data_IF_934280708858
#
_entry.id   IF_934280708858
#
_cell.length_a   1.000
_cell.length_b   1.000
_cell.length_c   1.000
_cell.angle_alpha   90.00
_cell.angle_beta   90.00
_cell.angle_gamma   90.00
#
_symmetry.space_group_name_H-M   'P 1'
#
loop_
_entity.id
_entity.type
_entity.pdbx_description
1 polymer ?
#
# COMPACT_ATOMS: atom_id res chain seq x y z
N UNK A 1 -10.31 -28.09 7.23
CA UNK A 1 -10.72 -27.26 6.06
C UNK A 1 -8.92 -27.47 5.34
N UNK A 2 -9.04 -27.10 4.15
CA UNK A 2 -8.20 -27.68 2.64
C UNK A 2 -7.16 -26.21 2.91
N UNK A 3 -5.83 -25.96 3.67
CA UNK A 3 -5.40 -24.84 3.41
C UNK A 3 -5.16 -24.90 1.65
N UNK A 4 -5.78 -23.56 0.93
CA UNK A 4 -6.30 -23.27 -0.58
C UNK A 4 -4.55 -22.29 -0.30
N UNK A 5 -4.28 -22.37 -1.46
CA UNK A 5 -2.43 -21.36 -1.69
C UNK A 5 -1.64 -21.30 -0.45
N UNK A 6 0.02 -21.18 -1.06
CA UNK A 6 0.85 -20.74 0.01
C UNK A 6 0.56 -19.24 0.22
N UNK A 7 0.16 -18.92 -0.47
CA UNK A 7 -0.16 -17.18 -0.19
C UNK A 7 -1.48 -16.88 0.89
N UNK A 8 -2.22 -17.50 0.70
CA UNK A 8 -3.88 -17.80 1.80
C UNK A 8 -2.55 -17.99 3.15
N UNK A 9 -2.39 -19.08 3.29
CA UNK A 9 -1.34 -18.98 4.57
C UNK A 9 -0.79 -18.40 5.08
N UNK A 10 0.27 -17.51 4.14
CA UNK A 10 0.84 -16.28 4.48
C UNK A 10 0.00 -15.19 4.88
N UNK A 11 -1.20 -14.82 4.47
CA UNK A 11 -2.25 -13.65 4.96
C UNK A 11 -2.89 -14.38 5.95
N UNK A 12 -3.02 -15.28 6.27
CA UNK A 12 -3.71 -16.06 7.73
C UNK A 12 -3.25 -15.61 8.92
N UNK A 13 -1.85 -15.86 8.16
CA UNK A 13 -0.72 -16.00 9.03
C UNK A 13 -0.39 -14.77 10.10
N UNK A 14 -0.51 -13.56 9.19
CA UNK A 14 -0.42 -12.37 9.86
C UNK A 14 -1.66 -11.70 10.73
N UNK A 15 -2.69 -11.96 10.14
CA UNK A 15 -3.99 -11.54 11.03
C UNK A 15 -4.76 -12.34 11.59
N UNK A 16 -4.16 -13.47 12.36
CA UNK A 16 -4.04 -14.44 13.79
C UNK A 16 -3.07 -13.64 14.17
N UNK A 17 -2.61 -13.44 14.33
CA UNK A 17 -1.26 -12.75 15.39
C UNK A 17 -1.67 -11.48 15.82
N UNK A 18 -2.56 -10.28 14.40
CA UNK A 18 -2.88 -8.81 15.06
C UNK A 18 -4.27 -8.63 15.74
N UNK A 19 -4.98 -10.12 15.29
CA UNK A 19 -6.43 -10.34 17.06
C UNK A 19 -5.35 -10.43 18.03
N UNK A 20 -4.54 -11.50 17.90
CA UNK A 20 -3.83 -12.03 19.29
C UNK A 20 -2.97 -11.19 20.43
N UNK A 21 -2.14 -9.86 19.23
CA UNK A 21 -1.73 -8.77 20.02
C UNK A 21 -2.58 -7.90 20.58
N UNK A 22 -4.09 -7.43 19.80
CA UNK A 22 -4.93 -6.75 20.36
C UNK A 22 -5.42 -7.08 21.37
N UNK A 23 -5.91 -8.62 21.10
CA UNK A 23 -6.35 -9.58 22.63
C UNK A 23 -5.51 -9.35 23.67
N UNK A 24 -4.20 -10.05 23.36
CA UNK A 24 -2.95 -9.74 24.18
C UNK A 24 -2.90 -8.64 25.22
N UNK A 25 -3.13 -7.04 24.01
CA UNK A 25 -2.65 -5.86 24.74
C UNK A 25 -4.37 -5.17 25.36
N UNK A 26 -5.20 -5.74 25.37
CA UNK A 26 -6.53 -5.61 25.98
C UNK A 26 -6.54 -6.34 27.28
N UNK A 27 -5.55 -7.57 27.12
CA UNK A 27 -5.35 -7.86 28.66
C UNK A 27 -4.47 -7.31 29.17
N UNK A 28 -3.76 -7.06 28.53
CA UNK A 28 -2.68 -6.15 29.31
C UNK A 28 -3.01 -4.93 30.12
N UNK A 29 -3.91 -4.25 29.40
CA UNK A 29 -4.69 -2.69 29.70
C UNK A 29 -5.70 -3.32 30.65
N UNK A 30 -6.27 -4.54 31.06
CA UNK A 30 -7.02 -4.90 31.69
C UNK A 30 -6.15 -5.41 33.05
N UNK A 31 -5.74 -4.94 34.40
CA UNK A 31 -5.16 -5.75 34.83
C UNK A 31 -6.14 -6.05 36.17
N UNK A 32 -7.39 -5.95 36.00
CA UNK A 32 -8.25 -6.58 36.83
C UNK A 32 -9.08 -8.47 36.35
N UNK A 33 -8.38 -9.03 35.02
CA UNK A 33 -8.44 -10.07 34.50
C UNK A 33 -7.66 -10.80 34.81
N UNK A 34 -6.41 -10.15 35.41
CA UNK A 34 -5.26 -11.75 35.69
C UNK A 34 -5.84 -11.11 37.46
N UNK A 35 -6.46 -10.88 38.07
CA UNK A 35 -6.83 -11.69 39.30
C UNK A 35 -7.41 -13.15 39.26
N UNK A 36 -6.87 -14.32 39.52
CA UNK A 36 -7.33 -15.70 39.79
C UNK A 36 -8.18 -15.54 40.60
N UNK A 37 -9.68 -15.34 39.59
CA UNK A 37 -10.99 -16.29 40.64
C UNK A 37 -10.50 -17.84 39.74
N UNK A 38 -10.92 -18.56 40.69
CA UNK A 38 -11.20 -20.16 40.11
C UNK A 38 -12.35 -20.07 39.68
N UNK A 39 -13.16 -20.11 38.31
CA UNK A 39 -14.52 -19.38 37.58
C UNK A 39 -14.37 -21.15 38.35
N UNK A 40 -15.58 -21.47 38.73
CA UNK A 40 -16.10 -22.83 39.50
C UNK A 40 -17.40 -23.18 38.25
N UNK A 41 -17.46 -24.04 38.05
CA UNK A 41 -17.26 -24.43 36.27
C UNK A 41 -16.13 -24.29 35.30
N UNK A 42 -15.05 -24.92 35.88
CA UNK A 42 -14.63 -25.64 33.96
C UNK A 42 -15.94 -27.23 33.78
N UNK A 43 -15.92 -26.24 32.79
CA UNK A 43 -17.01 -26.76 31.50
C UNK A 43 -15.50 -27.70 31.66
N UNK A 44 -15.42 -29.04 31.42
CA UNK A 44 -14.76 -29.86 30.65
C UNK A 44 -14.34 -29.83 29.50
N UNK A 45 -12.67 -30.01 29.59
CA UNK A 45 -11.93 -30.28 28.65
C UNK A 45 -12.61 -31.37 27.49
N UNK A 46 -13.72 -32.10 27.77
CA UNK A 46 -14.55 -33.00 26.86
C UNK A 46 -15.87 -32.29 26.23
N UNK A 47 -15.92 -31.42 25.83
CA UNK A 47 -16.36 -30.62 24.34
C UNK A 47 -16.12 -30.31 23.20
N UNK A 48 -17.29 -30.31 22.15
CA UNK A 48 -16.71 -31.38 20.96
C UNK A 48 -16.04 -30.29 20.12
N UNK A 49 -14.99 -30.48 19.31
CA UNK A 49 -14.54 -30.14 18.41
C UNK A 49 -14.05 -28.61 17.63
N UNK A 50 -14.44 -27.35 18.85
CA UNK A 50 -14.96 -26.36 18.35
C UNK A 50 -13.78 -25.49 18.32
N UNK A 51 -13.10 -26.05 19.06
CA UNK A 51 -11.70 -24.87 19.50
C UNK A 51 -10.61 -25.64 18.79
N UNK A 52 -10.77 -26.89 18.25
CA UNK A 52 -9.23 -27.48 17.58
C UNK A 52 -9.03 -26.82 16.47
N UNK A 53 -10.33 -26.38 15.66
CA UNK A 53 -9.63 -25.27 13.95
C UNK A 53 -9.18 -24.08 14.63
N UNK A 54 -9.59 -23.59 15.34
CA UNK A 54 -8.66 -22.04 16.11
C UNK A 54 -6.92 -22.30 16.54
N UNK A 55 -7.14 -23.61 17.36
CA UNK A 55 -5.13 -24.45 17.70
C UNK A 55 -4.27 -24.59 16.85
N UNK A 56 -5.69 -25.38 15.94
CA UNK A 56 -4.64 -26.01 14.42
C UNK A 56 -4.38 -24.45 13.19
N UNK A 57 -5.56 -23.81 13.22
CA UNK A 57 -5.08 -22.43 12.65
C UNK A 57 -3.89 -21.52 13.21
N UNK A 58 -3.57 -21.41 14.65
CA UNK A 58 -2.30 -20.75 15.03
C UNK A 58 -0.61 -21.43 15.10
N UNK A 59 -1.12 -22.80 15.30
CA UNK A 59 0.08 -23.67 14.85
C UNK A 59 0.65 -23.80 13.65
N UNK A 60 -0.47 -23.43 12.67
CA UNK A 60 0.07 -23.51 11.02
C UNK A 60 0.08 -22.04 11.04
N UNK A 61 -0.18 -20.71 11.33
CA UNK A 61 0.27 -19.83 11.25
C UNK A 61 1.87 -19.25 12.01
N UNK A 62 2.31 -20.05 13.12
CA UNK A 62 3.10 -20.40 13.30
C UNK A 62 4.13 -20.63 12.73
N UNK A 63 3.97 -22.20 11.82
CA UNK A 63 4.93 -22.61 10.90
C UNK A 63 4.84 -21.46 10.03
N UNK A 64 4.37 -21.23 9.59
CA UNK A 64 4.24 -20.29 8.47
C UNK A 64 5.25 -19.05 8.61
N UNK A 65 4.69 -18.59 9.85
CA UNK A 65 5.96 -17.20 10.00
C UNK A 65 7.64 -17.99 10.62
N UNK A 66 7.49 -18.86 11.02
CA UNK A 66 8.72 -19.65 11.40
C UNK A 66 9.38 -20.11 9.64
N UNK A 67 8.70 -20.16 8.85
CA UNK A 67 9.21 -20.67 7.47
C UNK A 67 9.76 -18.86 6.40
N UNK A 68 8.61 -18.15 6.84
CA UNK A 68 8.98 -16.69 6.64
C UNK A 68 10.45 -16.24 7.09
N UNK A 69 10.47 -16.29 8.52
CA UNK A 69 11.30 -16.06 9.43
C UNK A 69 13.01 -16.37 8.96
N UNK A 70 12.61 -18.11 8.26
CA UNK A 70 14.16 -18.41 7.54
C UNK A 70 15.07 -18.07 5.94
N UNK A 71 13.43 -17.18 5.29
CA UNK A 71 13.83 -16.66 4.27
C UNK A 71 14.52 -15.35 4.35
N UNK A 72 15.48 -15.02 2.82
CA UNK A 72 16.37 -14.01 2.75
C UNK A 72 15.16 -12.82 3.39
N UNK A 73 16.47 -11.69 4.01
CA UNK A 73 15.54 -10.45 4.31
C UNK A 73 14.32 -9.72 3.62
N UNK A 74 15.31 -9.75 2.02
CA UNK A 74 14.09 -9.34 0.79
C UNK A 74 12.70 -9.87 0.49
N UNK A 75 13.35 -11.18 0.58
CA UNK A 75 12.27 -11.81 0.46
C UNK A 75 10.99 -12.60 1.90
N UNK A 76 11.82 -12.46 3.08
CA UNK A 76 10.75 -11.90 4.28
C UNK A 76 9.74 -10.92 4.51
N UNK A 77 10.22 -9.62 3.85
CA UNK A 77 9.56 -8.73 3.77
C UNK A 77 8.62 -8.73 2.41
N UNK A 78 8.85 -9.05 1.57
CA UNK A 78 8.02 -9.06 -0.10
C UNK A 78 6.78 -9.77 0.65
N UNK A 79 7.08 -11.31 1.29
CA UNK A 79 6.08 -12.34 1.72
C UNK A 79 5.37 -11.12 2.55
N UNK A 80 5.21 -10.30 3.68
CA UNK A 80 4.64 -9.80 4.89
C UNK A 80 4.10 -8.71 3.75
N UNK A 81 4.51 -7.66 3.09
CA UNK A 81 3.72 -7.18 1.96
C UNK A 81 3.06 -7.29 1.11
N UNK A 82 3.11 -8.36 0.04
CA UNK A 82 2.19 -8.55 -1.02
C UNK A 82 0.99 -9.32 -0.50
N UNK A 83 0.63 -9.98 0.66
CA UNK A 83 -0.38 -10.97 1.47
C UNK A 83 -0.18 -10.57 2.85
N UNK A 84 0.01 -9.32 3.21
CA UNK A 84 -0.87 -8.82 4.80
C UNK A 84 0.32 -7.70 4.73
N UNK A 85 -0.37 -6.45 3.28
CA UNK A 85 -0.08 -5.19 3.11
C UNK A 85 -0.58 -4.33 4.37
N UNK A 86 0.77 -3.20 5.03
CA UNK A 86 0.46 -2.05 5.72
C UNK A 86 -0.52 -0.79 5.25
N UNK A 87 -1.57 -0.01 5.20
CA UNK A 87 -2.49 0.71 4.32
C UNK A 87 -2.03 1.81 4.02
N UNK A 88 -0.75 2.52 4.36
CA UNK A 88 -0.43 3.55 4.49
C UNK A 88 0.81 4.27 3.50
N UNK A 89 0.15 4.94 2.53
CA UNK A 89 1.56 5.80 1.84
C UNK A 89 1.06 7.01 1.55
N UNK A 90 0.05 7.69 2.27
CA UNK A 90 -0.62 8.83 2.08
C UNK A 90 -0.48 9.18 3.58
N UNK A 91 -0.40 10.75 3.91
CA UNK A 91 0.08 10.62 5.22
C UNK A 91 -1.62 10.58 6.41
N UNK A 92 -1.42 10.11 7.27
CA UNK A 92 -3.10 9.59 8.64
C UNK A 92 -2.88 11.06 8.77
N UNK A 93 -4.14 10.96 8.78
CA UNK A 93 -5.40 12.14 9.25
C UNK A 93 -4.37 13.14 10.34
N UNK A 94 -3.75 12.51 11.16
CA UNK A 94 -2.85 12.74 11.84
C UNK A 94 -1.55 13.85 11.78
N UNK A 95 -0.72 13.36 10.58
CA UNK A 95 0.21 14.26 9.81
C UNK A 95 -0.40 14.66 8.49
N UNK A 96 -1.91 14.70 7.93
CA UNK A 96 -2.08 15.39 6.97
C UNK A 96 -2.53 17.11 7.00
N UNK A 97 -2.43 17.11 8.13
CA UNK A 97 -2.70 18.94 8.88
C UNK A 97 -1.62 19.44 8.79
N UNK A 98 -0.66 19.00 9.19
CA UNK A 98 1.02 19.40 9.42
C UNK A 98 1.38 19.74 7.97
N UNK A 99 0.98 18.60 7.04
CA UNK A 99 1.44 18.54 5.49
C UNK A 99 0.75 19.60 4.81
N UNK A 100 -0.56 19.92 5.18
CA UNK A 100 -1.28 21.06 5.03
C UNK A 100 -0.64 22.44 4.75
N UNK A 101 -0.63 22.36 6.08
CA UNK A 101 -0.05 23.68 6.80
C UNK A 101 1.67 24.20 6.29
N UNK A 102 2.28 22.96 6.32
CA UNK A 102 3.74 23.04 5.27
C UNK A 102 3.35 23.83 3.59
N UNK A 103 2.46 22.86 3.43
CA UNK A 103 2.42 22.81 1.55
C UNK A 103 1.84 24.54 1.83
N UNK A 104 0.82 24.78 2.45
CA UNK A 104 0.10 26.20 2.55
C UNK A 104 0.90 27.44 2.97
N UNK A 105 2.02 27.07 4.24
CA UNK A 105 3.24 27.55 4.20
C UNK A 105 4.27 28.55 2.99
N UNK A 106 4.15 27.34 2.11
CA UNK A 106 4.91 27.05 0.67
C UNK A 106 4.38 27.75 0.04
N UNK A 107 2.55 28.08 -0.50
CA UNK A 107 2.48 28.75 -1.50
C UNK A 107 2.47 30.14 -1.08
N UNK A 108 2.03 30.62 0.43
CA UNK A 108 2.36 32.38 1.08
C UNK A 108 3.77 32.78 0.77
N UNK A 109 4.85 31.81 0.99
CA UNK A 109 5.91 32.59 0.51
C UNK A 109 6.39 32.92 -1.14
N UNK A 110 5.90 31.77 -2.09
CA UNK A 110 6.52 31.80 -3.16
C UNK A 110 5.09 32.96 -4.09
N UNK A 111 3.83 32.70 -3.62
CA UNK A 111 2.76 33.41 -4.10
C UNK A 111 1.78 33.99 -3.26
N UNK A 112 2.18 35.28 -2.83
CA UNK A 112 2.30 36.18 -1.51
C UNK A 112 0.76 37.08 -1.89
N UNK A 113 0.77 37.55 -3.40
CA UNK A 113 -0.51 38.37 -3.79
C UNK A 113 -1.28 37.40 -4.32
N UNK A 114 -1.67 35.98 -4.63
CA UNK A 114 -2.40 35.18 -4.52
C UNK A 114 -2.80 35.07 -3.06
N UNK A 115 -2.04 34.35 -2.82
CA UNK A 115 -2.34 33.90 -1.23
C UNK A 115 -3.14 35.11 -0.21
N UNK A 116 -2.54 36.22 -0.58
CA UNK A 116 -3.45 37.46 0.41
C UNK A 116 -4.96 37.61 0.14
N UNK A 117 -4.95 37.46 -1.26
CA UNK A 117 -6.40 37.65 -2.37
C UNK A 117 -7.59 36.60 -2.33
N UNK A 118 -6.75 35.04 -1.71
CA UNK A 118 -7.25 34.24 -2.24
C UNK A 118 -7.19 32.99 -1.03
N UNK A 119 -7.02 33.07 -0.01
CA UNK A 119 -6.62 32.08 1.38
C UNK A 119 -7.59 30.97 1.05
N UNK A 120 -8.93 31.45 1.05
CA UNK A 120 -9.84 30.39 1.18
C UNK A 120 -9.52 29.07 -0.14
N UNK A 121 -9.49 30.02 -1.56
CA UNK A 121 -9.40 28.54 -2.91
C UNK A 121 -8.15 28.45 -2.84
N UNK A 122 -7.23 28.98 -2.55
CA UNK A 122 -5.82 27.78 -1.77
C UNK A 122 -6.02 26.88 -0.81
N UNK A 123 -6.91 27.01 0.56
CA UNK A 123 -6.77 25.57 0.93
C UNK A 123 -7.59 24.76 0.26
N UNK A 124 -9.14 25.13 -0.59
CA UNK A 124 -9.31 23.97 -1.20
C UNK A 124 -8.75 23.56 -2.44
N UNK A 125 -7.86 24.24 -2.63
CA UNK A 125 -6.46 23.78 -3.70
C UNK A 125 -6.25 22.65 -3.43
N UNK A 126 -5.58 22.85 -1.62
CA UNK A 126 -4.51 21.81 -1.72
C UNK A 126 -5.49 20.70 -0.62
N UNK A 127 -6.48 20.47 -0.58
CA UNK A 127 -7.22 19.52 0.30
C UNK A 127 -7.83 18.61 -0.92
N UNK A 128 -8.62 19.47 -2.30
CA UNK A 128 -8.75 18.78 -3.43
C UNK A 128 -7.63 17.67 -4.00
N UNK A 129 -6.71 18.26 -4.35
CA UNK A 129 -5.26 17.75 -4.69
C UNK A 129 -4.80 16.53 -4.01
N UNK A 130 -4.78 16.92 -2.42
CA UNK A 130 -4.51 15.64 -1.13
C UNK A 130 -5.56 14.73 -1.54
N UNK A 131 -6.61 14.97 -2.17
CA UNK A 131 -7.96 14.06 -1.89
C UNK A 131 -7.81 12.92 -3.14
N UNK A 132 -7.82 13.91 -4.42
CA UNK A 132 -7.12 13.35 -5.74
C UNK A 132 -6.34 12.31 -6.00
N UNK A 133 -4.55 12.97 -5.13
CA UNK A 133 -3.49 12.09 -5.45
C UNK A 133 -3.45 10.77 -4.48
N UNK A 134 -4.35 10.96 -3.35
CA UNK A 134 -4.94 9.46 -1.96
C UNK A 134 -5.76 8.94 -3.18
N UNK A 135 -6.76 9.00 -3.80
CA UNK A 135 -7.37 8.10 -4.34
C UNK A 135 -6.42 7.57 -5.50
N UNK A 136 -5.97 8.24 -6.33
CA UNK A 136 -4.46 7.89 -7.26
C UNK A 136 -3.98 6.72 -6.72
N UNK A 137 -3.28 6.97 -5.28
CA UNK A 137 -2.25 6.08 -5.05
C UNK A 137 -3.17 4.62 -4.51
N UNK A 138 -4.27 4.71 -4.52
CA UNK A 138 -5.24 3.72 -4.17
C UNK A 138 -6.00 2.99 -5.74
N UNK A 139 -5.44 3.44 -6.81
CA UNK A 139 -5.25 2.88 -8.10
C UNK A 139 -7.16 3.14 -8.36
N UNK A 140 -7.83 3.99 -7.52
CA UNK A 140 -9.25 4.49 -8.16
C UNK A 140 -8.92 5.55 -9.57
N UNK A 141 -9.75 5.19 -10.41
CA UNK A 141 -9.83 6.44 -11.82
C UNK A 141 -10.25 7.30 -10.99
N UNK A 142 -9.28 8.64 -11.54
CA UNK A 142 -10.20 9.87 -11.05
C UNK A 142 -10.48 10.84 -12.68
N UNK A 143 -11.59 11.43 -12.29
CA UNK A 143 -11.22 12.82 -13.58
C UNK A 143 -10.29 13.52 -13.28
N UNK A 144 -10.09 14.34 -14.91
CA UNK A 144 -8.83 15.12 -15.13
C UNK A 144 -9.26 16.11 -13.84
N UNK A 145 -8.35 16.02 -13.07
CA UNK A 145 -8.04 17.34 -11.98
C UNK A 145 -8.28 18.92 -12.41
N UNK A 146 -8.47 19.24 -13.61
CA UNK A 146 -8.91 20.70 -13.64
C UNK A 146 -10.76 20.92 -13.47
N UNK A 147 -11.55 19.06 -13.65
CA UNK A 147 -13.20 19.21 -13.25
C UNK A 147 -13.02 19.13 -12.00
N UNK A 148 -12.50 18.26 -11.36
CA UNK A 148 -12.28 18.01 -9.76
C UNK A 148 -12.11 19.63 -9.47
N UNK A 149 -10.90 20.63 -9.69
CA UNK A 149 -11.07 21.76 -9.16
C UNK A 149 -11.80 22.87 -9.84
N UNK A 150 -12.23 22.92 -10.60
CA UNK A 150 -13.34 23.39 -11.63
C UNK A 150 -14.79 23.65 -10.51
N UNK A 151 -15.02 22.29 -10.11
CA UNK A 151 -16.57 21.67 -9.37
C UNK A 151 -16.12 22.29 -7.42
N UNK A 152 -14.90 22.32 -7.15
CA UNK A 152 -14.72 22.83 -5.72
C UNK A 152 -13.98 24.59 -5.58
N UNK A 153 -14.32 25.30 -6.70
CA UNK A 153 -14.09 26.13 -6.81
C UNK A 153 -15.21 26.90 -7.36
N UNK A 154 -16.17 26.24 -7.88
CA UNK A 154 -17.30 26.83 -8.20
C UNK A 154 -16.96 28.05 -9.97
N UNK A 155 -15.97 27.15 -10.52
CA UNK A 155 -15.17 28.02 -11.78
C UNK A 155 -14.95 27.62 -13.03
N UNK A 156 -15.28 28.10 -14.23
CA UNK A 156 -14.60 26.88 -15.69
C UNK A 156 -13.44 26.30 -15.47
N UNK A 157 -13.42 25.49 -16.10
CA UNK A 157 -12.00 24.55 -16.11
C UNK A 157 -10.49 25.84 -16.78
N UNK A 158 -11.26 26.37 -17.60
CA UNK A 158 -10.18 27.02 -18.75
C UNK A 158 -9.87 28.11 -17.52
N UNK A 159 -10.67 28.95 -16.78
CA UNK A 159 -10.57 30.18 -15.70
C UNK A 159 -9.50 29.57 -14.52
N UNK A 160 -9.96 28.18 -13.70
CA UNK A 160 -9.16 27.45 -12.62
C UNK A 160 -7.75 27.03 -13.66
N UNK A 161 -7.53 26.54 -14.52
CA UNK A 161 -6.13 26.48 -15.24
C UNK A 161 -5.39 27.26 -15.91
N UNK A 162 -6.06 28.34 -15.90
CA UNK A 162 -4.94 29.71 -16.15
C UNK A 162 -4.63 30.31 -14.83
N UNK A 163 -5.85 30.46 -14.43
CA UNK A 163 -5.36 31.59 -12.63
C UNK A 163 -4.49 30.52 -11.95
N UNK A 164 -4.61 29.38 -11.80
CA UNK A 164 -3.98 28.57 -10.82
C UNK A 164 -3.05 27.61 -11.09
N UNK A 165 -2.17 27.80 -12.50
CA UNK A 165 -1.94 26.74 -13.18
C UNK A 165 0.24 26.44 -11.97
N UNK A 166 0.15 27.75 -11.73
CA UNK A 166 1.51 27.87 -11.06
C UNK A 166 1.58 27.08 -9.61
N UNK A 167 0.47 27.71 -8.86
CA UNK A 167 0.34 26.61 -7.70
C UNK A 167 -0.48 25.01 -7.83
N UNK A 168 -0.99 25.02 -8.30
CA UNK A 168 -1.44 23.39 -8.31
C UNK A 168 -0.09 23.25 -8.79
N UNK A 169 0.75 23.96 -9.93
CA UNK A 169 2.14 22.49 -10.19
C UNK A 169 3.07 22.81 -9.14
N UNK A 170 3.12 23.30 -8.28
CA UNK A 170 3.76 23.46 -6.95
C UNK A 170 3.20 22.41 -6.12
N UNK A 171 2.07 22.19 -5.97
CA UNK A 171 1.11 21.66 -4.66
C UNK A 171 1.72 20.49 -5.14
N UNK A 172 1.23 19.77 -6.40
CA UNK A 172 1.84 18.41 -6.78
C UNK A 172 2.80 18.32 -6.40
N UNK A 173 3.99 18.90 -6.87
CA UNK A 173 5.34 18.91 -6.77
C UNK A 173 5.72 18.74 -5.94
N UNK A 174 5.01 19.06 -4.68
CA UNK A 174 5.39 18.77 -3.09
C UNK A 174 4.56 17.29 -2.66
N UNK A 175 3.32 17.32 -3.08
CA UNK A 175 2.43 16.27 -2.76
C UNK A 175 3.62 14.84 -3.24
N UNK A 176 4.06 15.19 -4.50
CA UNK A 176 4.75 13.89 -5.52
C UNK A 176 5.96 13.38 -4.36
N UNK A 177 6.89 14.58 -4.21
CA UNK A 177 7.75 14.52 -3.22
C UNK A 177 8.12 14.18 -2.00
N UNK A 178 6.58 14.19 -1.40
CA UNK A 178 6.20 13.95 -0.08
C UNK A 178 6.17 12.35 0.02
N UNK A 179 5.42 11.83 -1.27
CA UNK A 179 4.91 10.69 -1.67
C UNK A 179 6.31 9.96 -1.53
N UNK A 180 7.00 10.12 -2.03
CA UNK A 180 8.37 9.47 -2.67
C UNK A 180 8.93 9.33 -2.19
N UNK A 181 8.82 10.02 -0.86
CA UNK A 181 10.04 10.23 0.53
C UNK A 181 9.78 8.81 1.38
N UNK A 182 8.22 8.22 1.06
CA UNK A 182 7.40 7.08 2.04
C UNK A 182 7.23 5.45 1.31
N UNK A 183 8.77 5.11 1.11
CA UNK A 183 8.68 4.09 0.08
C UNK A 183 7.76 3.09 1.06
N UNK A 184 6.79 2.14 0.52
CA UNK A 184 5.90 1.47 1.05
C UNK A 184 6.76 -0.10 1.61
N UNK A 185 7.75 -0.60 0.72
CA UNK A 185 8.46 -1.23 1.63
C UNK A 185 10.03 -1.42 1.88
N UNK A 186 10.33 -2.05 2.95
CA UNK A 186 11.82 -1.73 3.22
C UNK A 186 13.14 -1.88 2.34
N UNK A 187 14.01 -1.36 2.48
CA UNK A 187 14.80 -0.91 1.25
C UNK A 187 15.45 -1.94 0.93
N UNK A 188 15.80 -3.36 1.57
CA UNK A 188 16.28 -4.53 1.04
C UNK A 188 15.45 -5.20 -0.05
N UNK A 189 14.54 -5.35 -0.06
CA UNK A 189 13.73 -5.78 -0.86
C UNK A 189 13.32 -4.84 -1.94
N UNK A 190 13.43 -3.52 -1.78
CA UNK A 190 13.33 -2.62 -3.03
C UNK A 190 14.74 -2.67 -3.65
N UNK A 191 15.74 -3.04 -2.99
CA UNK A 191 17.00 -3.21 -4.26
C UNK A 191 17.58 -4.47 -4.32
N UNK A 192 16.76 -5.54 -3.88
CA UNK A 192 16.88 -6.94 -4.54
C UNK A 192 16.52 -6.51 -6.18
N UNK A 193 15.50 -5.44 -5.97
CA UNK A 193 14.28 -5.69 -7.28
C UNK A 193 15.18 -4.83 -7.97
N UNK A 194 15.93 -3.77 -7.66
CA UNK A 194 16.68 -2.54 -8.46
C UNK A 194 17.75 -3.45 -8.76
N UNK A 195 18.27 -4.37 -8.34
CA UNK A 195 19.81 -4.78 -8.81
C UNK A 195 19.47 -6.13 -9.90
N UNK A 196 18.39 -6.26 -9.74
CA UNK A 196 17.75 -7.38 -11.02
C UNK A 196 17.66 -6.43 -12.63
N UNK A 197 17.50 -5.40 -12.44
CA UNK A 197 16.69 -4.34 -13.47
C UNK A 197 18.39 -3.46 -13.91
N UNK A 198 18.75 -3.84 -14.77
CA UNK A 198 19.83 -2.66 -15.30
C UNK A 198 19.34 -1.22 -15.58
N UNK A 199 20.05 -0.56 -14.75
CA UNK A 199 19.86 1.10 -14.37
C UNK A 199 21.43 1.48 -14.32
N UNK A 200 21.01 3.47 -14.58
CA UNK A 200 21.99 4.23 -14.72
C UNK A 200 21.98 4.56 -13.27
N UNK A 201 23.41 4.85 -12.53
CA UNK A 201 23.53 5.77 -11.46
C UNK A 201 22.75 7.15 -11.09
N UNK A 202 22.65 7.84 -13.09
CA UNK A 202 21.94 8.92 -12.48
C UNK A 202 20.13 9.26 -12.91
N UNK A 203 19.65 7.30 -13.13
CA UNK A 203 18.21 7.45 -12.73
C UNK A 203 17.83 6.47 -11.31
N UNK A 204 18.57 6.11 -10.47
CA UNK A 204 18.56 5.47 -9.12
C UNK A 204 17.41 5.90 -9.02
N UNK A 205 16.81 7.10 -8.30
CA UNK A 205 15.72 7.74 -7.58
C UNK A 205 14.62 7.42 -8.34
N UNK A 206 14.41 7.44 -9.77
CA UNK A 206 13.22 7.00 -10.62
C UNK A 206 13.13 5.34 -10.35
N UNK A 207 14.18 4.80 -10.25
CA UNK A 207 14.07 3.07 -10.33
C UNK A 207 13.48 3.30 -9.24
N UNK A 208 13.29 3.50 -7.69
CA UNK A 208 13.44 3.32 -6.64
C UNK A 208 11.98 3.39 -6.89
N UNK A 209 11.25 4.67 -6.90
CA UNK A 209 10.05 4.51 -7.14
C UNK A 209 9.21 3.79 -8.28
N UNK A 210 10.30 3.88 -8.93
CA UNK A 210 9.28 2.66 -10.15
C UNK A 210 9.04 1.18 -9.38
N UNK A 211 10.23 0.62 -8.62
CA UNK A 211 10.04 -0.23 -8.15
C UNK A 211 9.23 -0.38 -6.93
N UNK A 212 9.00 0.66 -6.06
CA UNK A 212 7.91 1.16 -5.23
C UNK A 212 6.52 0.59 -5.40
N UNK A 213 6.41 1.12 -6.98
CA UNK A 213 5.22 1.38 -7.57
C UNK A 213 5.04 -0.50 -7.99
N UNK A 214 5.94 -1.01 -8.56
CA UNK A 214 5.88 -2.51 -9.42
C UNK A 214 5.83 -3.20 -7.83
N UNK A 215 6.02 -2.97 -6.76
CA UNK A 215 5.51 -3.84 -5.42
C UNK A 215 4.40 -3.51 -5.19
N UNK A 216 3.82 -2.31 -4.88
CA UNK A 216 2.29 -2.32 -4.75
C UNK A 216 1.76 -2.63 -6.07
N UNK A 217 0.93 -2.64 -7.59
CA UNK A 217 0.98 -3.22 -8.68
C UNK A 217 0.87 -4.37 -8.46
N UNK A 218 1.97 -5.07 -8.56
CA UNK A 218 1.84 -6.78 -7.87
C UNK A 218 1.37 -7.66 -6.90
N UNK A 219 1.18 -6.42 -5.79
CA UNK A 219 0.62 -7.08 -3.94
C UNK A 219 -0.85 -6.75 -4.96
N UNK A 220 -1.39 -5.97 -5.64
CA UNK A 220 -2.99 -5.39 -5.86
C UNK A 220 -3.32 -6.47 -6.62
N UNK A 221 -2.50 -6.56 -7.71
CA UNK A 221 -2.90 -8.09 -8.82
C UNK A 221 -2.90 -9.31 -8.05
N UNK A 222 -2.11 -9.67 -6.91
CA UNK A 222 -2.01 -11.59 -6.59
C UNK A 222 -3.05 -11.09 -5.11
N UNK A 223 -3.51 -10.01 -4.74
CA UNK A 223 -3.99 -9.99 -3.97
C UNK A 223 -5.85 -10.35 -4.16
N UNK A 224 -5.70 -9.82 -5.71
CA UNK A 224 -7.23 -10.23 -5.88
C UNK A 224 -7.13 -11.70 -5.82
N UNK A 225 -6.50 -12.28 -5.90
CA UNK A 225 -6.72 -14.10 -5.81
C UNK A 225 -7.12 -14.17 -4.45
N UNK A 226 -7.09 -13.47 -3.62
CA UNK A 226 -7.15 -13.88 -2.03
C UNK A 226 -8.27 -13.26 -1.43
N UNK A 227 -9.03 -12.03 -1.85
CA UNK A 227 -10.90 -11.50 -1.53
C UNK A 227 -11.08 -12.23 -2.57
N UNK A 228 -11.09 -12.70 -3.37
CA UNK A 228 -12.25 -13.45 -4.33
C UNK A 228 -12.64 -14.80 -3.53
N UNK A 229 -12.02 -15.33 -2.69
CA UNK A 229 -12.31 -16.43 -2.36
C UNK A 229 -13.42 -16.48 -0.79
N UNK A 230 -14.36 -16.17 -1.41
CA UNK A 230 -15.56 -15.96 -0.80
C UNK A 230 -16.09 -17.26 -0.07
N UNK A 231 -16.76 -17.36 1.25
CA UNK A 231 -17.26 -18.66 1.63
C UNK A 231 -18.05 -19.29 0.85
N UNK A 232 -18.49 -19.00 -0.18
CA UNK A 232 -19.10 -19.87 -0.97
C UNK A 232 -18.69 -20.22 -2.39
N UNK A 233 -18.17 -20.94 -2.63
CA UNK A 233 -17.32 -21.83 -3.70
C UNK A 233 -16.98 -20.27 -4.08
N UNK A 234 -15.66 -20.04 -3.57
CA UNK A 234 -14.41 -19.96 -4.46
C UNK A 234 -14.20 -19.81 -5.90
N UNK A 235 -15.21 -18.59 -6.43
CA UNK A 235 -14.87 -17.77 -7.43
C UNK A 235 -13.62 -18.07 -8.08
N UNK A 236 -14.00 -18.01 -9.87
CA UNK A 236 -12.40 -18.18 -10.55
C UNK A 236 -11.95 -17.15 -10.25
N UNK A 237 -10.18 -16.98 -10.19
CA UNK A 237 -9.42 -15.51 -9.81
C UNK A 237 -10.03 -14.78 -11.54
N UNK A 238 -10.43 -13.74 -11.82
CA UNK A 238 -10.91 -12.64 -11.95
C UNK A 238 -9.36 -12.02 -12.49
N UNK A 239 -8.41 -11.93 -13.33
CA UNK A 239 -7.42 -11.25 -14.10
C UNK A 239 -7.69 -9.78 -13.29
N UNK A 240 -7.11 -8.97 -12.33
CA UNK A 240 -7.17 -7.51 -12.06
C UNK A 240 -5.73 -6.86 -13.02
N UNK A 241 -6.51 -5.74 -13.44
CA UNK A 241 -5.63 -4.62 -14.16
C UNK A 241 -4.18 -4.67 -13.80
N UNK A 242 -3.76 -3.85 -14.18
CA UNK A 242 -2.58 -3.00 -13.37
C UNK A 242 -3.43 -2.00 -12.53
N UNK A 243 -2.95 -2.11 -10.80
CA UNK A 243 -3.13 -1.01 -10.54
C UNK A 243 -3.06 0.59 -10.75
N UNK A 244 -2.25 1.03 -11.64
CA UNK A 244 -2.00 2.21 -12.25
C UNK A 244 -1.64 2.17 -13.69
N UNK A 245 -2.43 3.41 -14.03
CA UNK A 245 -2.66 3.76 -15.29
C UNK A 245 -0.40 4.53 -15.28
N UNK A 246 -0.62 4.31 -17.15
CA UNK A 246 0.74 5.20 -17.39
C UNK A 246 0.84 6.33 -17.55
N UNK A 247 -0.23 6.91 -17.43
CA UNK A 247 -0.29 8.26 -16.76
C UNK A 247 0.20 8.56 -15.82
N UNK A 248 -0.25 8.03 -14.49
CA UNK A 248 -0.02 7.68 -12.84
C UNK A 248 1.07 7.46 -13.27
N UNK A 249 1.75 6.58 -13.65
CA UNK A 249 3.52 6.22 -13.79
C UNK A 249 4.44 7.12 -14.20
N UNK A 250 4.21 7.79 -15.07
CA UNK A 250 4.95 8.66 -15.85
C UNK A 250 4.73 9.92 -14.68
N UNK A 251 3.65 10.24 -14.01
CA UNK A 251 3.90 11.48 -13.46
C UNK A 251 4.58 10.85 -12.18
N UNK A 252 4.53 9.93 -11.34
CA UNK A 252 5.22 9.64 -10.57
C UNK A 252 6.93 9.82 -10.48
N UNK A 253 7.32 9.30 -11.66
CA UNK A 253 8.56 8.85 -12.02
C UNK A 253 9.11 9.99 -12.38
N UNK A 254 8.43 11.48 -12.75
CA UNK A 254 8.40 12.54 -13.42
C UNK A 254 9.02 13.20 -14.30
N UNK A 255 8.31 12.53 -15.41
CA UNK A 255 8.34 11.74 -16.78
C UNK A 255 7.66 12.52 -17.51
N UNK A 256 7.38 13.16 -19.14
CA UNK A 256 6.21 13.27 -19.83
C UNK A 256 5.57 11.56 -20.27
N UNK A 257 4.34 11.66 -20.41
CA UNK A 257 3.58 10.84 -20.53
C UNK A 257 3.90 10.16 -22.42
N UNK A 258 4.22 11.16 -22.77
CA UNK A 258 4.72 10.75 -24.10
C UNK A 258 6.05 9.98 -24.20
N UNK A 259 6.54 10.09 -23.32
CA UNK A 259 8.44 9.09 -22.99
C UNK A 259 8.04 8.35 -22.26
N UNK A 260 6.92 7.99 -21.57
CA UNK A 260 6.71 6.88 -20.92
C UNK A 260 7.33 5.70 -21.51
N UNK A 261 6.54 5.46 -22.09
CA UNK A 261 6.47 4.07 -23.31
C UNK A 261 8.07 3.39 -23.88
N UNK A 262 8.96 4.87 -24.08
CA UNK A 262 9.90 4.37 -24.47
C UNK A 262 11.06 4.35 -23.74
N UNK A 263 11.60 5.20 -22.50
CA UNK A 263 12.15 5.56 -21.25
C UNK A 263 11.73 4.23 -20.79
N UNK A 264 10.98 3.54 -19.80
CA UNK A 264 10.26 3.33 -18.41
C UNK A 264 9.38 1.79 -18.68
N UNK A 265 8.65 2.12 -19.78
CA UNK A 265 7.32 1.11 -19.57
C UNK A 265 8.41 -0.78 -19.39
N UNK A 266 9.25 -0.47 -20.19
CA UNK A 266 9.72 -1.95 -20.53
C UNK A 266 10.62 -2.42 -18.71
N UNK A 267 11.40 -1.31 -18.11
CA UNK A 267 12.07 -1.42 -17.39
C UNK A 267 10.64 -1.65 -15.96
N UNK A 268 9.51 -1.42 -16.16
CA UNK A 268 8.33 -1.40 -15.27
C UNK A 268 7.97 -2.93 -15.61
N UNK A 269 8.13 -3.34 -16.47
CA UNK A 269 7.49 -4.73 -17.16
C UNK A 269 8.42 -5.86 -16.11
N UNK A 270 9.51 -5.58 -16.42
CA UNK A 270 10.44 -6.10 -15.99
C UNK A 270 11.16 -6.26 -14.74
N UNK A 271 10.32 -5.49 -13.88
CA UNK A 271 9.97 -5.47 -12.46
C UNK A 271 9.17 -6.08 -12.26
N UNK A 272 7.92 -6.03 -12.15
CA UNK A 272 6.76 -7.30 -12.51
C UNK A 272 7.12 -8.22 -12.41
N UNK A 273 7.89 -8.95 -13.97
CA UNK A 273 8.58 -10.13 -13.95
C UNK A 273 9.57 -10.67 -12.56
N UNK A 274 10.50 -10.02 -12.21
CA UNK A 274 11.36 -10.21 -11.25
C UNK A 274 10.51 -10.34 -9.89
N UNK A 275 9.39 -10.04 -9.98
CA UNK A 275 8.94 -10.34 -8.49
C UNK A 275 7.77 -10.97 -8.66
N UNK A 276 7.69 -11.23 -9.74
CA UNK A 276 6.85 -13.04 -10.19
C UNK A 276 7.95 -14.00 -9.59
N UNK A 277 9.26 -14.06 -9.82
CA UNK A 277 10.31 -14.59 -9.61
C UNK A 277 10.50 -15.30 -8.29
N UNK A 278 10.56 -13.64 -7.66
CA UNK A 278 11.12 -13.60 -6.12
C UNK A 278 9.83 -14.34 -5.28
N UNK A 279 8.19 -13.77 -5.49
CA UNK A 279 7.49 -14.30 -5.11
C UNK A 279 7.08 -16.22 -5.71
N UNK A 280 7.72 -16.67 -6.14
CA UNK A 280 7.74 -18.09 -6.44
C UNK A 280 9.06 -18.59 -5.34
N UNK A 281 9.69 -18.06 -5.30
CA UNK A 281 10.67 -18.38 -4.34
C UNK A 281 10.67 -18.34 -3.03
N UNK A 282 9.46 -16.98 -2.25
CA UNK A 282 9.06 -16.78 -1.00
C UNK A 282 8.08 -17.88 -0.44
N UNK A 283 7.08 -18.73 -1.81
CA UNK A 283 5.97 -19.11 -1.96
C UNK A 283 6.45 -20.95 -1.64
N UNK A 284 7.45 -21.02 -2.10
CA UNK A 284 7.85 -22.34 -2.47
C UNK A 284 7.70 -23.16 -1.49
N UNK A 285 9.01 -22.82 -0.27
CA UNK A 285 8.87 -23.36 1.14
C UNK A 285 7.80 -23.19 1.71
N UNK A 286 7.00 -22.58 1.76
CA UNK A 286 5.40 -22.47 2.73
C UNK A 286 3.92 -23.73 2.17
N UNK A 287 4.35 -23.63 0.33
CA UNK A 287 4.20 -24.76 -0.18
C UNK A 287 4.03 -26.19 1.08
N UNK A 288 4.94 -26.51 1.15
CA UNK A 288 5.22 -27.87 1.45
C UNK A 288 4.99 -28.14 2.71
N UNK A 289 4.18 -27.11 3.71
CA UNK A 289 3.69 -27.07 5.02
C UNK A 289 2.00 -27.81 4.69
N UNK A 290 2.18 -27.67 3.06
CA UNK A 290 0.17 -28.17 3.16
C UNK A 290 0.22 -29.73 2.59
N UNK A 291 1.70 -30.49 2.93
CA UNK A 291 2.12 -31.85 2.82
C UNK A 291 1.99 -32.03 4.39
#
# INVERSE_FOLDING_TARGET
>A
MKYLSARQMCHDAFYIRSSNDAVLEMQRSNPNILRRKPVMNETDTRGPASNMSKVQHQVMAGKVQHVISQLPPHLQQLALYCWAPRSESMPTYKKQNEFMQYINAQVKEQFTEHYARNTSDVSILIIQILKYERAREEGRQQPPLDYVLAGALAQPKHTVRQRWHDVITMIRKHVREYINAQPSVAPETLLSLMNAVEYDEKKMGKVFVLGDLAIRDFAHRDQAYLFSAGDKEREAVVPVGPLYTDEYLSWRVGTARSNWKRDWASTYQQMISVLNNMAGQALKPISYLKR
#
